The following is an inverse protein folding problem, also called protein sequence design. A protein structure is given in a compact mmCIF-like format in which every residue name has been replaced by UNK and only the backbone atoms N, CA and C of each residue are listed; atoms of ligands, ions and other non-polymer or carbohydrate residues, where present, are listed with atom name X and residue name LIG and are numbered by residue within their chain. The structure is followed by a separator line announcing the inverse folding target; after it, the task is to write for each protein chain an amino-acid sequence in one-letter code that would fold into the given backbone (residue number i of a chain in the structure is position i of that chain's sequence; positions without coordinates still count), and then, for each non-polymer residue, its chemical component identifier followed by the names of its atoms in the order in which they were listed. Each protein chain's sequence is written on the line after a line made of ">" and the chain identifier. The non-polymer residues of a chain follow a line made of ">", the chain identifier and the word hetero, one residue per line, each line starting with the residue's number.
data_IF_909788381549
#
_entry.id   IF_909788381549
#
_cell.length_a   1.000
_cell.length_b   1.000
_cell.length_c   1.000
_cell.angle_alpha   90.00
_cell.angle_beta   90.00
_cell.angle_gamma   90.00
#
_symmetry.space_group_name_H-M   'P 1'
#
loop_
_entity.id
_entity.type
_entity.pdbx_description
1 polymer ?
#
# COMPACT_ATOMS: atom_id res chain seq x y z
N UNK A 1 23.14 -11.27 9.81
CA UNK A 1 22.65 -10.28 10.86
C UNK A 1 21.76 -9.67 10.07
N UNK A 2 20.69 -9.12 11.12
CA UNK A 2 19.11 -9.13 10.29
C UNK A 2 19.79 -6.69 10.83
N UNK A 3 19.72 -6.08 9.51
CA UNK A 3 19.54 -4.88 9.41
C UNK A 3 17.86 -3.93 9.72
N UNK A 4 18.02 -3.34 10.36
CA UNK A 4 16.52 -2.61 10.93
C UNK A 4 16.47 -1.22 10.38
N UNK A 5 15.76 -0.91 9.49
CA UNK A 5 15.64 0.27 9.15
C UNK A 5 14.59 0.56 9.76
N UNK A 6 14.70 2.04 10.95
CA UNK A 6 13.80 2.13 11.13
C UNK A 6 13.07 4.48 10.19
N UNK A 7 11.62 4.45 10.98
CA UNK A 7 11.61 5.82 10.02
C UNK A 7 10.24 5.68 10.64
N UNK A 8 9.53 7.41 10.35
CA UNK A 8 8.11 7.48 9.86
C UNK A 8 7.36 8.02 8.57
N UNK A 9 6.45 8.05 8.72
CA UNK A 9 5.67 8.38 7.41
C UNK A 9 4.04 8.81 7.46
N UNK A 10 3.89 10.04 6.54
CA UNK A 10 3.02 10.57 6.67
C UNK A 10 2.26 10.22 4.82
N UNK A 11 0.71 9.83 5.31
CA UNK A 11 0.45 8.86 3.93
C UNK A 11 -1.03 9.77 3.99
N UNK A 12 -1.11 10.35 2.82
CA UNK A 12 -2.34 10.78 1.92
C UNK A 12 -2.99 10.24 0.99
N UNK A 13 -3.86 9.76 1.39
CA UNK A 13 -4.84 9.03 0.28
C UNK A 13 -6.09 9.42 -0.13
N UNK A 14 -6.76 9.68 -1.45
CA UNK A 14 -7.56 10.37 -2.14
C UNK A 14 -8.47 9.36 -2.53
N UNK A 15 -9.81 9.42 -2.46
CA UNK A 15 -10.99 8.07 -3.58
C UNK A 15 -10.75 8.75 -4.76
N UNK A 16 -10.70 7.64 -5.06
CA UNK A 16 -10.55 7.28 -6.77
C UNK A 16 -12.07 7.05 -7.28
N UNK A 17 -12.79 7.56 -8.56
CA UNK A 17 -13.61 6.90 -9.35
C UNK A 17 -13.28 5.35 -9.61
N UNK A 18 -14.53 4.74 -9.30
CA UNK A 18 -13.98 3.21 -9.41
C UNK A 18 -15.31 2.92 -10.25
N UNK A 19 -14.75 2.15 -11.67
CA UNK A 19 -15.90 2.16 -12.50
C UNK A 19 -16.55 0.55 -12.69
N UNK A 20 -17.70 0.02 -12.76
CA UNK A 20 -17.86 -1.09 -12.26
C UNK A 20 -18.74 -1.49 -10.80
N UNK A 21 -19.93 -1.19 -10.21
CA UNK A 21 -19.93 -0.77 -8.88
C UNK A 21 -21.36 -2.42 -9.35
N UNK A 22 -21.00 -2.93 -8.19
CA UNK A 22 -21.88 -3.73 -7.82
C UNK A 22 -22.97 -3.48 -6.39
N UNK A 23 -24.03 -3.69 -5.95
CA UNK A 23 -24.55 -2.95 -4.90
C UNK A 23 -24.31 -3.66 -3.65
N UNK A 24 -23.95 -4.91 -3.94
CA UNK A 24 -23.80 -5.87 -2.72
C UNK A 24 -22.69 -5.54 -2.23
N UNK A 25 -21.12 -5.14 -2.58
CA UNK A 25 -20.04 -4.93 -2.61
C UNK A 25 -19.39 -3.58 -3.02
N UNK A 26 -19.09 -3.25 -1.83
CA UNK A 26 -18.52 -1.91 -1.56
C UNK A 26 -17.21 -1.44 -2.56
N UNK A 27 -16.94 -1.53 -4.08
CA UNK A 27 -15.80 -1.54 -4.57
C UNK A 27 -15.13 0.20 -4.70
N UNK A 28 -13.67 0.36 -3.99
CA UNK A 28 -13.44 1.43 -4.10
C UNK A 28 -11.91 1.50 -4.60
N UNK A 29 -11.47 2.66 -5.15
CA UNK A 29 -10.03 2.96 -5.58
C UNK A 29 -9.79 4.19 -4.81
N UNK A 30 -7.90 4.14 -4.47
CA UNK A 30 -7.61 5.09 -3.68
C UNK A 30 -6.35 5.70 -4.59
N UNK A 31 -6.21 6.90 -4.57
CA UNK A 31 -4.54 7.37 -4.59
C UNK A 31 -3.47 7.11 -3.65
N UNK A 32 -2.92 6.85 -3.32
CA UNK A 32 -1.83 6.74 -2.40
C UNK A 32 -0.21 7.27 -2.35
N UNK A 33 -0.13 8.29 -1.59
CA UNK A 33 1.21 8.91 -1.51
C UNK A 33 1.49 8.91 0.13
N UNK A 34 3.11 8.72 0.05
CA UNK A 34 3.70 8.73 0.94
C UNK A 34 5.24 9.53 1.39
N UNK A 35 5.26 9.89 2.19
CA UNK A 35 6.65 10.76 2.96
C UNK A 35 6.90 9.73 3.92
N UNK A 36 8.36 8.95 3.50
CA UNK A 36 8.61 8.56 4.67
C UNK A 36 10.79 9.44 4.82
N UNK A 37 10.85 9.29 6.30
CA UNK A 37 11.63 9.90 6.63
C UNK A 37 12.10 9.08 7.46
N UNK A 38 14.02 9.06 7.88
CA UNK A 38 14.65 8.16 8.46
C UNK A 38 15.59 7.76 8.06
N UNK A 39 15.74 6.12 8.21
CA UNK A 39 17.21 5.47 7.37
C UNK A 39 15.97 5.42 5.91
N UNK A 40 15.01 5.58 5.90
CA UNK A 40 14.66 5.74 4.33
C UNK A 40 14.00 6.76 4.01
N UNK A 41 14.57 7.95 3.87
CA UNK A 41 13.78 9.16 3.04
C UNK A 41 13.45 8.83 1.91
N UNK A 42 12.18 8.59 1.49
CA UNK A 42 11.38 8.46 0.04
C UNK A 42 9.89 9.12 -0.07
N UNK A 43 9.75 9.09 -1.22
CA UNK A 43 8.26 9.84 -1.53
C UNK A 43 7.76 8.00 -2.20
N UNK A 44 6.54 7.69 -1.95
CA UNK A 44 5.90 6.90 -2.76
C UNK A 44 4.44 7.34 -3.76
N UNK A 45 4.41 6.97 -4.71
CA UNK A 45 3.41 7.02 -5.66
C UNK A 45 2.57 5.99 -5.74
N UNK A 46 1.16 5.37 -5.47
CA UNK A 46 0.50 4.22 -5.64
C UNK A 46 -0.92 4.10 -6.10
N UNK A 47 -1.67 3.45 -6.27
CA UNK A 47 -3.40 3.23 -5.90
C UNK A 47 -3.44 2.09 -5.02
N UNK A 48 -4.83 1.98 -4.71
CA UNK A 48 -5.41 0.71 -4.04
C UNK A 48 -6.65 0.77 -4.03
N UNK A 49 -6.38 -0.64 -4.94
CA UNK A 49 -8.27 -1.06 -4.93
C UNK A 49 -8.61 -2.15 -3.94
N UNK A 50 -9.73 -1.91 -3.55
CA UNK A 50 -10.26 -2.82 -2.05
C UNK A 50 -12.09 -2.88 -2.46
N UNK A 51 -12.35 -3.50 -1.60
CA UNK A 51 -13.80 -3.94 -1.63
C UNK A 51 -14.19 -4.62 -0.59
N UNK A 52 -14.98 -4.44 -0.09
CA UNK A 52 -15.76 -4.63 1.15
C UNK A 52 -16.96 -5.03 1.25
N UNK A 53 -17.45 -6.49 1.87
CA UNK A 53 -18.41 -7.17 2.00
C UNK A 53 -19.55 -6.69 2.65
N UNK A 54 -20.72 -7.60 2.95
CA UNK A 54 -21.94 -7.48 3.79
C UNK A 54 -21.38 -7.75 4.94
N UNK A 55 -20.37 -8.88 5.26
CA UNK A 55 -20.01 -9.18 6.61
C UNK A 55 -18.85 -8.34 7.11
N UNK A 56 -19.73 -7.71 8.24
CA UNK A 56 -18.75 -6.72 8.98
C UNK A 56 -17.40 -7.34 9.57
N UNK A 57 -16.54 -6.99 9.58
CA UNK A 57 -15.07 -6.86 9.39
C UNK A 57 -14.70 -7.89 8.56
N UNK A 58 -15.17 -7.83 7.29
CA UNK A 58 -14.57 -9.06 5.92
C UNK A 58 -14.61 -7.65 4.98
N UNK A 59 -12.99 -8.12 4.55
CA UNK A 59 -12.77 -6.84 3.64
C UNK A 59 -11.37 -7.50 2.81
N UNK A 60 -11.17 -6.91 1.53
CA UNK A 60 -9.42 -6.97 0.72
C UNK A 60 -8.85 -5.68 0.35
N UNK A 61 -8.07 -5.84 -0.31
CA UNK A 61 -7.48 -4.98 -0.62
C UNK A 61 -6.03 -5.27 -1.51
N UNK A 62 -5.52 -4.55 -2.91
CA UNK A 62 -4.25 -4.65 -3.28
C UNK A 62 -3.60 -3.23 -3.68
N UNK A 63 -2.55 -2.90 -3.47
CA UNK A 63 -2.21 -1.82 -3.77
C UNK A 63 -0.61 -2.30 -4.55
N UNK A 64 -0.08 -1.23 -5.37
CA UNK A 64 0.89 -1.03 -6.22
C UNK A 64 1.85 0.34 -5.82
N UNK A 65 2.60 0.54 -5.37
CA UNK A 65 3.17 1.51 -4.66
C UNK A 65 4.65 1.83 -5.74
N UNK A 66 5.48 2.90 -5.85
CA UNK A 66 6.37 3.03 -6.65
C UNK A 66 7.03 4.09 -5.47
N UNK A 67 8.64 3.58 -5.28
CA UNK A 67 8.63 3.98 -4.18
C UNK A 67 9.95 4.61 -4.74
N UNK A 68 10.34 6.00 -4.59
CA UNK A 68 11.80 6.61 -4.72
C UNK A 68 12.87 7.52 -3.62
N UNK A 69 13.73 7.44 -3.34
CA UNK A 69 14.57 7.80 -2.39
C UNK A 69 15.58 7.64 -2.13
N UNK A 70 16.19 7.44 -1.09
CA UNK A 70 17.61 7.15 -0.19
C UNK A 70 17.42 6.52 0.88
N UNK A 71 17.92 4.90 0.73
CA UNK A 71 18.07 4.04 2.26
C UNK A 71 19.74 4.40 2.58
N UNK A 72 20.27 4.27 3.48
CA UNK A 72 21.28 4.19 4.09
C UNK A 72 22.38 5.46 3.17
N UNK A 73 22.21 6.32 2.46
CA UNK A 73 22.90 6.67 1.72
C UNK A 73 22.80 6.58 0.14
N UNK A 74 22.21 5.19 -0.19
CA UNK A 74 21.74 4.47 -1.12
C UNK A 74 20.85 5.11 -2.01
N UNK A 75 20.81 5.89 -3.41
CA UNK A 75 19.83 6.28 -3.84
C UNK A 75 18.91 5.26 -5.12
N UNK A 76 17.41 4.96 -5.03
CA UNK A 76 17.38 4.15 -5.88
C UNK A 76 15.77 4.62 -5.80
N UNK A 77 14.89 3.32 -6.98
CA UNK A 77 13.67 3.04 -6.74
C UNK A 77 13.58 1.80 -6.88
N UNK A 78 12.05 1.32 -6.17
CA UNK A 78 11.58 0.09 -6.68
C UNK A 78 10.00 0.47 -6.23
N UNK A 79 9.38 -1.56 -6.38
CA UNK A 79 7.77 -1.09 -6.30
C UNK A 79 7.62 -1.98 -5.51
N UNK A 80 6.37 -1.44 -4.74
CA UNK A 80 5.67 -2.18 -3.27
C UNK A 80 4.77 -2.95 -4.10
N UNK A 81 4.31 -4.43 -3.90
CA UNK A 81 3.03 -5.06 -3.85
C UNK A 81 2.96 -5.10 -2.61
N UNK A 82 1.45 -4.82 -2.19
CA UNK A 82 0.48 -5.04 -1.32
C UNK A 82 -0.45 -5.86 -1.09
N UNK A 83 -0.92 -6.78 -0.84
CA UNK A 83 -1.97 -7.48 -0.24
C UNK A 83 -2.48 -7.60 0.98
N UNK A 84 -3.87 -7.05 1.49
CA UNK A 84 -4.62 -7.46 2.70
C UNK A 84 -5.52 -8.13 2.66
N UNK A 85 -6.17 -8.98 3.78
CA UNK A 85 -7.61 -8.92 3.74
C UNK A 85 -8.10 -8.96 5.77
N UNK A 86 -8.96 -8.58 5.49
CA UNK A 86 -9.59 -8.78 7.44
C UNK A 86 -10.43 -9.99 6.88
N UNK A 87 -10.99 -10.68 7.65
CA UNK A 87 -11.51 -11.95 7.38
C UNK A 87 -12.42 -11.91 9.22
N UNK A 88 -13.52 -11.42 9.22
CA UNK A 88 -14.61 -11.06 10.27
C UNK A 88 -13.84 -10.48 11.20
N UNK A 89 -12.79 -9.35 11.02
CA UNK A 89 -12.08 -8.94 12.09
C UNK A 89 -10.69 -9.23 12.29
N UNK A 90 -10.04 -10.57 11.90
CA UNK A 90 -8.74 -10.81 11.31
C UNK A 90 -7.89 -10.38 10.70
N UNK A 91 -6.82 -9.75 10.65
CA UNK A 91 -5.95 -9.04 9.64
C UNK A 91 -5.19 -10.28 9.19
N UNK A 92 -4.71 -9.75 7.58
CA UNK A 92 -3.58 -10.93 7.08
C UNK A 92 -2.66 -9.54 5.87
N UNK A 93 -1.51 -9.28 5.93
CA UNK A 93 -0.60 -8.50 5.44
C UNK A 93 0.23 -9.07 4.76
N UNK A 94 0.18 -9.07 3.41
CA UNK A 94 1.46 -9.15 2.78
C UNK A 94 1.89 -8.30 2.14
N UNK A 95 3.46 -8.11 1.56
CA UNK A 95 4.32 -6.69 1.49
C UNK A 95 5.41 -7.65 0.75
N UNK A 96 5.71 -7.25 -0.83
CA UNK A 96 6.82 -7.77 -1.29
C UNK A 96 7.09 -6.92 -2.35
N UNK A 97 8.75 -7.01 -2.49
CA UNK A 97 9.29 -6.13 -3.86
C UNK A 97 9.10 -6.82 -4.75
N UNK A 98 8.21 -5.65 -6.02
CA UNK A 98 7.82 -6.41 -7.28
C UNK A 98 9.13 -7.00 -8.01
N UNK A 99 9.67 -7.57 -8.03
CA UNK A 99 10.47 -8.55 -9.70
C UNK A 99 11.48 -7.48 -10.18
N UNK A 100 13.10 -7.10 -10.42
CA UNK A 100 13.32 -6.39 -11.15
C UNK A 100 12.65 -4.98 -11.62
N UNK A 101 12.58 -4.10 -10.23
CA UNK A 101 11.31 -3.04 -9.93
C UNK A 101 12.85 -2.05 -9.60
N UNK A 102 14.15 -1.67 -10.27
CA UNK A 102 14.41 -0.55 -9.31
C UNK A 102 14.07 0.58 -9.62
#
# INVERSE_FOLDING_TARGET
>A
MTQTARGEFVVSMKPLAFEGTDPEFKLGRMSIDKQISGDLTASTVGQMLSAMTSTDGSAGYVAIERVAGVLNGKRGTFVLQHSGTMNRGAPSLVVTVVPDSP
#
